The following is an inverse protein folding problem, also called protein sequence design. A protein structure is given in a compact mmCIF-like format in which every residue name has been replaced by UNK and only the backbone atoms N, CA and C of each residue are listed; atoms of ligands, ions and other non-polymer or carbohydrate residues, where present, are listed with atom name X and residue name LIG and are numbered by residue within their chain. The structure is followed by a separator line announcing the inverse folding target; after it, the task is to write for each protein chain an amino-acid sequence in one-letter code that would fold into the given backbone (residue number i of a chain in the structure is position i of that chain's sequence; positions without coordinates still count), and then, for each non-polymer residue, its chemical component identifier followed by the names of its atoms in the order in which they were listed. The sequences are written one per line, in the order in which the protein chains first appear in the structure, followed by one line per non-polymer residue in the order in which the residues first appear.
data_IF_420105471169
#
_entry.id   IF_420105471169
#
_cell.length_a   1.000
_cell.length_b   1.000
_cell.length_c   1.000
_cell.angle_alpha   90.00
_cell.angle_beta   90.00
_cell.angle_gamma   90.00
#
_symmetry.space_group_name_H-M   'P 1'
#
loop_
_entity.id
_entity.type
_entity.pdbx_description
1 polymer ?
#
# COMPACT_ATOMS: atom_id res chain seq x y z
N UNK A 1 -7.06 -11.41 -45.84
CA UNK A 1 -7.80 -10.66 -45.67
C UNK A 1 -7.00 -9.60 -44.41
N UNK A 2 -7.11 -8.05 -44.37
CA UNK A 2 -6.30 -7.65 -43.02
C UNK A 2 -6.30 -7.59 -41.70
N UNK A 3 -7.73 -8.41 -41.60
CA UNK A 3 -8.43 -8.30 -40.44
C UNK A 3 -8.04 -9.68 -39.39
N UNK A 4 -7.26 -10.63 -40.19
CA UNK A 4 -6.71 -11.99 -39.58
C UNK A 4 -5.35 -11.52 -38.78
N UNK A 5 -5.04 -10.30 -38.40
CA UNK A 5 -4.14 -9.93 -37.49
C UNK A 5 -4.20 -9.34 -36.32
N UNK A 6 -6.33 -9.04 -36.44
CA UNK A 6 -7.04 -8.89 -34.98
C UNK A 6 -6.92 -9.68 -33.63
N UNK A 7 -6.84 -11.08 -34.02
CA UNK A 7 -6.89 -12.02 -32.57
C UNK A 7 -5.85 -11.93 -32.12
N UNK A 8 -4.35 -11.62 -32.86
CA UNK A 8 -3.40 -11.78 -32.28
C UNK A 8 -2.94 -10.40 -31.85
N UNK A 9 -3.59 -9.30 -31.80
CA UNK A 9 -3.81 -7.60 -31.61
C UNK A 9 -4.44 -8.06 -30.46
N UNK A 10 -6.25 -8.70 -30.37
CA UNK A 10 -7.08 -8.62 -29.09
C UNK A 10 -5.76 -9.09 -27.65
N UNK A 11 -5.28 -10.60 -27.99
CA UNK A 11 -4.79 -11.78 -27.23
C UNK A 11 -3.54 -10.89 -26.43
N UNK A 12 -2.85 -10.32 -27.29
CA UNK A 12 -1.43 -9.03 -26.50
C UNK A 12 -2.24 -7.91 -26.07
N UNK A 13 -3.32 -7.51 -26.30
CA UNK A 13 -3.86 -6.12 -25.50
C UNK A 13 -4.65 -7.13 -24.21
N UNK A 14 -5.16 -8.26 -23.96
CA UNK A 14 -5.83 -9.01 -23.02
C UNK A 14 -4.25 -8.72 -21.88
N UNK A 15 -3.24 -9.75 -22.40
CA UNK A 15 -2.23 -10.17 -22.06
C UNK A 15 -1.00 -9.18 -21.49
N UNK A 16 -1.25 -8.10 -21.66
CA UNK A 16 0.17 -7.42 -21.25
C UNK A 16 -0.23 -6.47 -20.33
N UNK A 17 -1.50 -6.12 -20.08
CA UNK A 17 -2.56 -5.28 -19.32
C UNK A 17 -2.27 -6.18 -17.63
N UNK A 18 -3.01 -7.34 -18.10
CA UNK A 18 -3.40 -8.46 -17.16
C UNK A 18 -2.47 -8.82 -15.78
N UNK A 19 -1.16 -8.55 -16.00
CA UNK A 19 0.19 -8.85 -14.74
C UNK A 19 -0.45 -7.77 -13.70
N UNK A 20 -0.07 -6.08 -14.64
CA UNK A 20 -0.57 -4.74 -13.57
C UNK A 20 -1.70 -4.65 -13.05
N UNK A 21 -2.81 -5.25 -13.78
CA UNK A 21 -4.30 -5.36 -12.87
C UNK A 21 -4.20 -6.29 -11.46
N UNK A 22 -3.48 -7.40 -12.21
CA UNK A 22 -3.74 -8.18 -10.90
C UNK A 22 -2.42 -7.51 -10.05
N UNK A 23 -1.33 -7.01 -10.02
CA UNK A 23 -0.41 -6.60 -9.01
C UNK A 23 -1.27 -5.51 -8.41
N UNK A 24 -2.24 -4.84 -8.85
CA UNK A 24 -2.35 -2.99 -8.67
C UNK A 24 -3.53 -3.48 -7.54
N UNK A 25 -4.17 -5.01 -7.73
CA UNK A 25 -5.44 -5.28 -6.68
C UNK A 25 -4.49 -6.42 -5.43
N UNK A 26 -3.76 -6.83 -5.85
CA UNK A 26 -2.67 -7.65 -4.75
C UNK A 26 -2.28 -6.50 -3.77
N UNK A 27 -1.63 -5.18 -4.83
CA UNK A 27 -1.17 -4.39 -3.79
C UNK A 27 -2.15 -3.40 -2.87
N UNK A 28 -3.35 -3.35 -3.11
CA UNK A 28 -4.62 -3.03 -2.61
C UNK A 28 -4.94 -3.86 -1.63
N UNK A 29 -4.94 -4.77 -2.00
CA UNK A 29 -5.28 -6.09 -0.66
C UNK A 29 -4.88 -6.03 0.43
N UNK A 30 -3.00 -6.28 -0.03
CA UNK A 30 -1.74 -6.27 1.44
C UNK A 30 -1.19 -5.17 1.84
N UNK A 31 -1.93 -3.65 1.28
CA UNK A 31 -1.93 -2.60 1.91
C UNK A 31 -2.95 -2.05 2.72
N UNK A 32 -3.87 -2.59 3.04
CA UNK A 32 -5.27 -2.04 3.52
C UNK A 32 -6.54 -1.18 2.70
N UNK A 33 -6.54 -1.83 1.69
CA UNK A 33 -7.05 -0.77 0.23
C UNK A 33 -6.59 0.08 -0.09
N UNK A 34 -5.32 0.39 0.28
CA UNK A 34 -3.92 1.57 0.04
C UNK A 34 -3.27 1.34 -1.16
N UNK A 35 -2.66 2.42 -1.50
CA UNK A 35 -1.81 1.88 -2.77
C UNK A 35 -0.61 1.51 -1.76
N UNK A 36 0.62 0.84 -2.46
CA UNK A 36 1.80 0.15 -1.59
C UNK A 36 2.58 1.43 -1.26
N UNK A 37 3.45 1.95 -0.59
CA UNK A 37 4.13 2.58 -0.20
C UNK A 37 5.22 2.79 -0.73
N UNK A 38 6.04 3.62 -1.64
CA UNK A 38 7.09 3.68 -2.50
C UNK A 38 8.06 4.05 -1.92
N UNK A 39 9.32 3.65 -0.87
CA UNK A 39 10.21 3.97 -0.22
C UNK A 39 12.04 4.35 -0.38
N UNK A 40 11.91 5.50 -1.78
CA UNK A 40 13.24 4.90 -2.62
C UNK A 40 14.02 5.98 -1.89
N UNK A 41 13.89 7.08 -1.16
CA UNK A 41 14.61 7.29 -0.56
C UNK A 41 14.63 7.50 1.37
N UNK A 42 15.67 7.56 1.96
CA UNK A 42 16.05 7.13 3.16
C UNK A 42 15.01 7.93 3.85
N UNK A 43 14.62 9.09 3.51
CA UNK A 43 14.08 9.69 4.46
C UNK A 43 12.00 9.19 4.60
N UNK A 44 12.18 8.72 3.00
CA UNK A 44 10.30 7.57 3.03
C UNK A 44 10.86 6.85 3.72
N UNK A 45 11.60 6.16 3.49
CA UNK A 45 12.02 4.77 4.75
C UNK A 45 11.72 4.65 5.86
N UNK A 46 12.11 5.86 6.91
CA UNK A 46 11.94 6.43 7.98
C UNK A 46 10.92 6.90 8.71
N UNK A 47 9.88 7.15 7.78
CA UNK A 47 8.58 7.63 8.08
C UNK A 47 7.30 6.36 7.80
N UNK A 48 7.95 5.22 6.88
CA UNK A 48 7.02 4.17 6.49
C UNK A 48 7.66 2.99 7.87
N UNK A 49 8.88 2.96 8.43
CA UNK A 49 9.44 2.38 9.87
C UNK A 49 8.59 3.32 11.27
N UNK A 50 8.80 4.68 11.15
CA UNK A 50 7.79 5.35 12.24
C UNK A 50 6.50 4.54 12.31
N UNK A 51 5.56 4.91 10.65
CA UNK A 51 4.01 4.03 10.97
C UNK A 51 3.89 2.94 11.27
N UNK A 52 4.73 1.86 10.83
CA UNK A 52 4.98 0.67 11.55
C UNK A 52 5.00 0.46 12.91
N UNK A 53 5.66 1.39 13.58
CA UNK A 53 5.71 1.36 15.45
C UNK A 53 4.62 1.93 16.02
N UNK A 54 3.79 3.40 15.45
CA UNK A 54 3.14 3.90 15.70
C UNK A 54 1.61 3.14 15.86
N UNK A 55 1.58 1.81 14.36
CA UNK A 55 0.38 1.39 13.99
C UNK A 55 0.47 0.80 15.23
N UNK A 56 1.33 -0.14 16.25
CA UNK A 56 0.60 -1.01 17.96
C UNK A 56 0.98 -2.43 16.93
N UNK A 57 0.51 -2.68 15.51
CA UNK A 57 -0.06 -3.78 15.04
C UNK A 57 1.29 -4.43 14.45
N UNK A 58 2.61 -3.53 13.91
CA UNK A 58 3.43 -4.12 13.34
C UNK A 58 3.19 -3.65 11.63
N UNK A 59 2.28 -3.02 11.67
CA UNK A 59 1.74 -3.10 9.90
C UNK A 59 1.78 -1.29 9.92
N UNK A 60 2.62 -0.78 8.25
CA UNK A 60 2.69 0.21 8.06
C UNK A 60 1.65 0.80 7.59
N UNK A 61 0.98 0.48 6.59
CA UNK A 61 -0.26 0.52 6.51
C UNK A 61 -1.52 0.82 7.12
N UNK A 62 -1.30 0.33 8.31
CA UNK A 62 -2.80 0.91 9.65
C UNK A 62 -2.15 2.31 10.22
N UNK A 63 -2.97 3.37 9.46
CA UNK A 63 -2.52 4.94 10.09
C UNK A 63 -3.72 5.03 10.79
N UNK A 64 -2.79 5.69 11.79
CA UNK A 64 -3.40 6.41 13.26
C UNK A 64 -3.75 7.57 13.10
N UNK A 65 -5.07 8.32 13.08
CA UNK A 65 -5.33 9.53 13.08
C UNK A 65 -5.43 10.46 14.43
N UNK A 66 -6.21 11.70 14.56
CA UNK A 66 -6.12 12.28 15.84
C UNK A 66 -7.01 11.55 17.07
N UNK A 67 -7.37 10.24 16.67
CA UNK A 67 -8.10 9.67 18.01
C UNK A 67 -7.06 8.65 18.51
N UNK A 68 -5.94 9.02 18.60
CA UNK A 68 -4.78 8.32 19.03
C UNK A 68 -4.00 9.70 19.85
N UNK A 69 -4.27 10.65 19.70
CA UNK A 69 -3.60 11.30 20.79
C UNK A 69 -3.92 11.17 22.33
N UNK A 70 -5.34 11.36 22.54
CA UNK A 70 -5.39 10.83 23.81
C UNK A 70 -5.50 9.96 24.21
N UNK A 71 -5.02 8.27 23.77
CA UNK A 71 -4.68 7.49 23.93
C UNK A 71 -2.83 7.19 24.56
N UNK A 72 -2.23 8.36 23.66
CA UNK A 72 -1.15 8.69 23.99
C UNK A 72 -0.63 9.60 25.16
N UNK A 73 -1.48 10.32 25.61
CA UNK A 73 -1.62 10.59 26.97
C UNK A 73 -1.72 10.22 27.89
N UNK A 74 -2.52 8.72 27.87
CA UNK A 74 -3.06 7.87 28.84
C UNK A 74 -1.81 6.88 29.51
N UNK A 75 -0.86 6.69 28.25
CA UNK A 75 0.46 5.96 28.32
C UNK A 75 1.33 6.81 29.05
N UNK A 76 1.23 8.05 28.93
CA UNK A 76 2.28 9.19 29.64
C UNK A 76 1.90 9.44 31.04
N UNK A 77 0.73 9.14 31.48
CA UNK A 77 0.25 9.74 32.62
C UNK A 77 0.49 8.27 33.72
N UNK A 78 0.15 6.97 33.17
CA UNK A 78 0.61 5.83 33.63
C UNK A 78 2.29 5.99 34.34
N UNK A 79 3.23 6.45 32.92
CA UNK A 79 4.63 6.46 33.58
C UNK A 79 5.09 7.32 34.96
N UNK A 80 3.99 8.14 34.98
CA UNK A 80 4.21 9.33 36.76
C UNK A 80 4.05 8.92 37.90
#
# INVERSE_FOLDING_TARGET
MWFEILPGIDVTAMCLPFPSRASAHIHRFTNGGKEKRFANYSCQQGLMERDRRVSGVNHYHVSRGLENIDQGSIFLIDEK
#
